data_IF_291352555225
#
_entry.id   IF_291352555225
#
_cell.length_a   1.000
_cell.length_b   1.000
_cell.length_c   1.000
_cell.angle_alpha   90.00
_cell.angle_beta   90.00
_cell.angle_gamma   90.00
#
_symmetry.space_group_name_H-M   'P 1'
#
loop_
_entity.id
_entity.type
_entity.pdbx_description
1 polymer ?
2 polymer ?
#
# COMPACT_ATOMS: atom_id res chain seq x y z
N UNK A 1 -11.21 11.03 -9.87
CA UNK A 1 -12.68 11.10 -10.11
C UNK A 1 -13.22 12.43 -9.61
N UNK A 2 -13.68 12.46 -8.38
CA UNK A 2 -14.20 13.67 -7.78
C UNK A 2 -13.04 14.58 -7.36
N UNK A 3 -11.87 13.98 -7.18
CA UNK A 3 -10.66 14.71 -6.80
C UNK A 3 -9.47 13.76 -6.73
N UNK A 4 -9.05 13.40 -5.53
CA UNK A 4 -7.92 12.49 -5.36
C UNK A 4 -8.40 11.05 -5.27
N UNK A 5 -9.36 10.69 -6.12
CA UNK A 5 -9.91 9.34 -6.13
C UNK A 5 -8.88 8.36 -6.70
N UNK A 6 -7.94 7.96 -5.85
CA UNK A 6 -6.89 7.02 -6.26
C UNK A 6 -7.51 5.76 -6.84
N UNK A 7 -8.79 5.54 -6.55
CA UNK A 7 -9.51 4.36 -7.05
C UNK A 7 -9.29 4.17 -8.54
N UNK A 8 -8.84 5.22 -9.22
CA UNK A 8 -8.59 5.13 -10.65
C UNK A 8 -7.38 4.24 -10.93
N UNK A 9 -6.52 4.06 -9.92
CA UNK A 9 -5.33 3.23 -10.07
C UNK A 9 -5.68 1.75 -9.89
N UNK A 10 -5.31 0.96 -10.88
CA UNK A 10 -5.58 -0.47 -10.86
C UNK A 10 -5.20 -1.11 -9.51
N UNK A 11 -4.19 -0.58 -8.85
CA UNK A 11 -3.78 -1.15 -7.56
C UNK A 11 -4.58 -0.55 -6.40
N UNK A 12 -5.52 0.34 -6.71
CA UNK A 12 -6.34 0.94 -5.66
C UNK A 12 -7.65 0.17 -5.50
N UNK A 13 -7.76 -0.55 -4.38
CA UNK A 13 -8.96 -1.33 -4.10
C UNK A 13 -10.02 -0.43 -3.47
N UNK A 14 -9.66 0.84 -3.28
CA UNK A 14 -10.55 1.84 -2.72
C UNK A 14 -11.26 1.38 -1.45
N UNK A 15 -12.57 1.25 -1.50
CA UNK A 15 -13.43 0.83 -0.33
C UNK A 15 -13.07 -0.54 0.22
N UNK A 16 -12.21 -1.26 -0.46
CA UNK A 16 -11.83 -2.59 -0.02
C UNK A 16 -11.28 -2.51 1.41
N UNK A 17 -11.35 -3.63 2.13
CA UNK A 17 -10.84 -3.67 3.51
C UNK A 17 -9.55 -4.48 3.56
N UNK A 18 -8.81 -4.36 4.64
CA UNK A 18 -7.56 -5.09 4.78
C UNK A 18 -7.80 -6.59 4.58
N UNK A 19 -8.63 -7.16 5.45
CA UNK A 19 -8.97 -8.58 5.35
C UNK A 19 -9.36 -8.89 3.91
N UNK A 20 -10.15 -7.99 3.35
CA UNK A 20 -10.60 -8.13 1.98
C UNK A 20 -9.40 -8.06 1.06
N UNK A 21 -8.54 -7.07 1.28
CA UNK A 21 -7.35 -6.91 0.47
C UNK A 21 -6.56 -8.22 0.48
N UNK A 22 -6.46 -8.82 1.65
CA UNK A 22 -5.75 -10.09 1.80
C UNK A 22 -6.46 -11.20 1.04
N UNK A 23 -7.80 -11.14 1.02
CA UNK A 23 -8.60 -12.15 0.34
C UNK A 23 -8.13 -12.36 -1.09
N UNK A 24 -8.02 -11.27 -1.84
CA UNK A 24 -7.56 -11.36 -3.22
C UNK A 24 -6.07 -11.66 -3.25
N UNK A 25 -5.31 -10.81 -2.58
CA UNK A 25 -3.87 -10.98 -2.53
C UNK A 25 -3.52 -12.40 -2.09
N UNK A 26 -4.11 -12.86 -0.98
CA UNK A 26 -3.83 -14.21 -0.49
C UNK A 26 -3.95 -15.22 -1.63
N UNK A 27 -4.96 -15.04 -2.48
CA UNK A 27 -5.17 -15.93 -3.62
C UNK A 27 -4.16 -15.64 -4.74
N UNK A 28 -3.69 -14.40 -4.83
CA UNK A 28 -2.73 -14.02 -5.87
C UNK A 28 -1.32 -14.50 -5.54
N UNK A 29 -0.41 -14.35 -6.49
CA UNK A 29 0.97 -14.79 -6.27
C UNK A 29 1.77 -13.76 -5.49
N UNK A 30 2.94 -14.17 -5.02
CA UNK A 30 3.82 -13.29 -4.27
C UNK A 30 4.21 -12.08 -5.12
N UNK A 31 4.16 -10.90 -4.51
CA UNK A 31 4.51 -9.67 -5.22
C UNK A 31 3.24 -8.88 -5.53
N UNK A 32 2.12 -9.58 -5.61
CA UNK A 32 0.84 -8.93 -5.88
C UNK A 32 0.62 -7.83 -4.85
N UNK A 33 0.21 -6.65 -5.31
CA UNK A 33 0.02 -5.54 -4.37
C UNK A 33 -1.24 -4.72 -4.66
N UNK A 34 -1.63 -3.92 -3.67
CA UNK A 34 -2.81 -3.06 -3.81
C UNK A 34 -2.88 -2.04 -2.67
N UNK A 35 -3.80 -1.10 -2.84
CA UNK A 35 -4.03 -0.05 -1.85
C UNK A 35 -5.54 0.10 -1.61
N UNK A 36 -5.93 0.45 -0.40
CA UNK A 36 -7.35 0.56 -0.08
C UNK A 36 -7.63 1.59 1.01
N UNK A 37 -8.89 2.05 1.06
CA UNK A 37 -9.33 3.01 2.08
C UNK A 37 -10.82 2.84 2.38
N UNK A 38 -11.21 3.11 3.62
CA UNK A 38 -12.61 2.95 4.02
C UNK A 38 -12.88 3.63 5.37
N UNK A 39 -11.82 3.97 6.10
CA UNK A 39 -11.96 4.61 7.40
C UNK A 39 -12.41 6.08 7.24
N UNK A 40 -13.71 6.25 6.97
CA UNK A 40 -14.28 7.60 6.80
C UNK A 40 -14.14 8.44 8.07
N UNK A 41 -12.94 8.43 8.64
CA UNK A 41 -12.65 9.17 9.85
C UNK A 41 -11.24 9.77 9.80
N UNK A 42 -10.31 9.00 9.25
CA UNK A 42 -8.93 9.45 9.12
C UNK A 42 -8.45 9.33 7.67
N UNK A 43 -8.22 10.47 7.03
CA UNK A 43 -7.77 10.48 5.64
C UNK A 43 -6.38 9.84 5.48
N UNK A 44 -6.24 8.63 6.00
CA UNK A 44 -4.95 7.92 5.91
C UNK A 44 -4.94 6.94 4.74
N UNK A 45 -3.79 6.29 4.52
CA UNK A 45 -3.66 5.33 3.42
C UNK A 45 -2.62 4.25 3.75
N UNK A 46 -2.70 3.12 3.05
CA UNK A 46 -1.78 2.01 3.27
C UNK A 46 -1.69 1.13 2.03
N UNK A 47 -0.52 0.56 1.80
CA UNK A 47 -0.33 -0.31 0.64
C UNK A 47 -0.26 -1.77 1.09
N UNK A 48 -0.89 -2.65 0.32
CA UNK A 48 -0.89 -4.07 0.64
C UNK A 48 -0.20 -4.87 -0.46
N UNK A 49 0.75 -5.72 -0.07
CA UNK A 49 1.50 -6.53 -1.05
C UNK A 49 1.60 -7.99 -0.60
N UNK A 50 1.53 -8.89 -1.59
CA UNK A 50 1.61 -10.32 -1.34
C UNK A 50 3.07 -10.76 -1.17
N UNK A 51 3.35 -11.45 -0.07
CA UNK A 51 4.70 -11.93 0.21
C UNK A 51 4.65 -13.28 0.94
N UNK A 52 5.27 -14.29 0.34
CA UNK A 52 5.30 -15.64 0.93
C UNK A 52 3.91 -16.06 1.40
N UNK A 53 3.03 -16.35 0.43
CA UNK A 53 1.65 -16.76 0.73
C UNK A 53 1.00 -15.86 1.78
N UNK A 54 1.59 -14.69 2.00
CA UNK A 54 1.06 -13.74 2.97
C UNK A 54 1.01 -12.33 2.39
N UNK A 55 0.27 -11.45 3.07
CA UNK A 55 0.13 -10.08 2.60
C UNK A 55 0.79 -9.08 3.55
N UNK A 56 1.53 -8.12 2.98
CA UNK A 56 2.19 -7.08 3.77
C UNK A 56 1.42 -5.76 3.61
N UNK A 57 0.75 -5.32 4.68
CA UNK A 57 -0.01 -4.07 4.64
C UNK A 57 0.75 -2.98 5.40
N UNK A 58 1.33 -2.04 4.69
CA UNK A 58 2.07 -0.97 5.35
C UNK A 58 1.29 0.34 5.20
N UNK A 59 1.16 1.06 6.32
CA UNK A 59 0.41 2.32 6.31
C UNK A 59 1.24 3.44 5.70
N UNK A 60 0.57 4.37 5.05
CA UNK A 60 1.22 5.50 4.43
C UNK A 60 1.09 6.74 5.32
N UNK A 61 2.19 7.43 5.55
CA UNK A 61 2.14 8.63 6.40
C UNK A 61 1.75 9.86 5.60
N UNK A 62 1.13 10.81 6.29
CA UNK A 62 0.70 12.06 5.65
C UNK A 62 0.97 13.25 6.57
N UNK A 63 1.58 14.29 6.01
CA UNK A 63 1.90 15.48 6.79
C UNK A 63 2.07 16.70 5.89
N UNK A 64 3.14 16.68 5.13
CA UNK A 64 3.48 17.75 4.21
C UNK A 64 2.79 17.51 2.87
N UNK A 65 1.59 16.93 2.92
CA UNK A 65 0.87 16.61 1.70
C UNK A 65 1.65 15.58 0.91
N UNK A 66 2.51 14.85 1.61
CA UNK A 66 3.34 13.83 0.97
C UNK A 66 2.89 12.44 1.39
N UNK A 67 3.15 11.46 0.53
CA UNK A 67 2.78 10.08 0.82
C UNK A 67 4.03 9.22 1.02
N UNK A 68 4.10 8.51 2.15
CA UNK A 68 5.25 7.66 2.43
C UNK A 68 4.85 6.40 3.20
N UNK A 69 5.40 5.28 2.76
CA UNK A 69 5.14 3.99 3.39
C UNK A 69 6.03 3.83 4.61
N UNK A 70 6.94 4.77 4.76
CA UNK A 70 7.86 4.75 5.87
C UNK A 70 8.15 6.18 6.31
N UNK A 71 8.11 6.37 7.62
CA UNK A 71 8.34 7.66 8.25
C UNK A 71 9.62 8.32 7.73
N UNK A 72 10.36 7.59 6.91
CA UNK A 72 11.62 8.08 6.38
C UNK A 72 11.53 8.54 4.91
N UNK A 73 10.34 8.42 4.30
CA UNK A 73 10.18 8.81 2.88
C UNK A 73 9.04 9.83 2.71
N UNK A 74 8.73 10.15 1.46
CA UNK A 74 7.66 11.11 1.15
C UNK A 74 7.46 11.30 -0.36
N UNK A 75 6.24 11.04 -0.84
CA UNK A 75 5.91 11.22 -2.25
C UNK A 75 4.77 12.22 -2.39
N UNK A 76 4.61 12.81 -3.57
CA UNK A 76 3.54 13.79 -3.77
C UNK A 76 2.22 13.12 -4.10
N UNK A 77 2.30 11.86 -4.51
CA UNK A 77 1.10 11.11 -4.86
C UNK A 77 1.36 9.61 -4.87
N UNK A 78 0.40 8.86 -4.34
CA UNK A 78 0.48 7.39 -4.30
C UNK A 78 1.05 6.85 -5.61
N UNK A 79 0.42 7.28 -6.70
CA UNK A 79 0.81 6.86 -8.03
C UNK A 79 2.28 7.12 -8.33
N UNK A 80 2.85 8.17 -7.74
CA UNK A 80 4.25 8.46 -7.97
C UNK A 80 5.11 7.62 -7.04
N UNK A 81 4.47 7.12 -6.00
CA UNK A 81 5.15 6.29 -5.01
C UNK A 81 5.14 4.84 -5.46
N UNK A 82 3.94 4.38 -5.78
CA UNK A 82 3.72 3.01 -6.23
C UNK A 82 4.41 2.71 -7.54
N UNK A 83 4.07 3.50 -8.54
CA UNK A 83 4.59 3.33 -9.88
C UNK A 83 6.10 3.59 -9.95
N UNK A 84 6.61 4.32 -8.98
CA UNK A 84 8.04 4.61 -8.94
C UNK A 84 8.79 3.43 -8.34
N UNK A 85 8.16 2.77 -7.38
CA UNK A 85 8.78 1.63 -6.71
C UNK A 85 8.79 0.42 -7.63
N UNK A 86 7.95 0.43 -8.65
CA UNK A 86 7.93 -0.68 -9.61
C UNK A 86 9.35 -1.04 -10.03
N UNK A 87 10.24 -0.06 -9.96
CA UNK A 87 11.64 -0.26 -10.33
C UNK A 87 12.55 -0.07 -9.10
N UNK A 88 11.94 0.00 -7.93
CA UNK A 88 12.69 0.16 -6.69
C UNK A 88 12.12 -0.74 -5.59
N UNK A 89 12.89 -1.72 -5.18
CA UNK A 89 12.45 -2.66 -4.14
C UNK A 89 11.76 -1.92 -3.00
N UNK A 90 10.69 -2.49 -2.50
CA UNK A 90 9.95 -1.87 -1.40
C UNK A 90 10.78 -1.82 -0.13
N UNK A 91 11.63 -2.82 0.06
CA UNK A 91 12.49 -2.86 1.24
C UNK A 91 13.21 -1.53 1.43
N UNK A 92 13.28 -0.78 0.34
CA UNK A 92 13.94 0.52 0.38
C UNK A 92 13.05 1.53 1.13
N UNK A 93 11.76 1.22 1.13
CA UNK A 93 10.76 2.04 1.81
C UNK A 93 10.09 1.26 2.91
N UNK A 94 9.62 0.07 2.54
CA UNK A 94 8.95 -0.80 3.48
C UNK A 94 9.93 -1.29 4.53
N UNK A 95 9.40 -1.81 5.63
CA UNK A 95 10.26 -2.30 6.71
C UNK A 95 10.75 -3.72 6.41
N UNK A 96 9.83 -4.67 6.30
CA UNK A 96 10.19 -6.05 6.02
C UNK A 96 10.08 -6.37 4.52
N UNK A 97 9.12 -5.73 3.86
CA UNK A 97 8.89 -5.95 2.43
C UNK A 97 10.18 -6.00 1.62
N UNK A 98 10.42 -7.13 0.95
CA UNK A 98 11.62 -7.27 0.13
C UNK A 98 11.28 -7.69 -1.31
N UNK A 99 10.69 -6.76 -2.05
CA UNK A 99 10.33 -7.01 -3.45
C UNK A 99 9.91 -5.70 -4.12
N UNK A 100 9.26 -5.81 -5.27
CA UNK A 100 8.81 -4.62 -6.00
C UNK A 100 7.33 -4.71 -6.33
N UNK A 101 6.77 -3.61 -6.81
CA UNK A 101 5.37 -3.58 -7.20
C UNK A 101 5.20 -4.48 -8.42
N UNK A 102 5.14 -5.78 -8.17
CA UNK A 102 5.03 -6.77 -9.24
C UNK A 102 3.75 -6.60 -10.05
N UNK A 103 2.61 -6.78 -9.40
CA UNK A 103 1.34 -6.64 -10.10
C UNK A 103 0.22 -6.25 -9.13
N UNK A 104 -0.75 -5.51 -9.63
CA UNK A 104 -1.91 -5.06 -8.82
C UNK A 104 -2.87 -6.20 -8.54
N UNK A 105 -3.50 -6.18 -7.38
CA UNK A 105 -4.45 -7.23 -7.02
C UNK A 105 -5.60 -7.27 -8.02
N UNK A 106 -5.96 -6.10 -8.54
CA UNK A 106 -7.06 -5.97 -9.48
C UNK A 106 -6.82 -6.69 -10.77
N UNK A 107 -5.55 -7.00 -11.06
CA UNK A 107 -5.20 -7.68 -12.29
C UNK A 107 -5.72 -9.13 -12.25
N UNK B 1 -13.58 -7.54 7.40
CA UNK B 1 -14.87 -6.86 7.71
C UNK B 1 -14.60 -5.58 8.50
N UNK B 2 -14.49 -5.72 9.82
CA UNK B 2 -14.27 -4.58 10.70
C UNK B 2 -12.79 -4.40 11.03
N UNK B 3 -11.92 -5.09 10.29
CA UNK B 3 -10.49 -4.98 10.51
C UNK B 3 -9.84 -4.07 9.47
N UNK B 4 -8.53 -3.88 9.59
CA UNK B 4 -7.78 -3.04 8.66
C UNK B 4 -6.29 -3.38 8.71
N UNK B 5 -5.45 -2.38 8.48
CA UNK B 5 -4.00 -2.57 8.52
C UNK B 5 -3.43 -2.00 9.82
N UNK B 6 -3.14 -2.87 10.78
CA UNK B 6 -2.60 -2.43 12.06
C UNK B 6 -1.31 -1.63 11.85
N UNK B 7 -0.20 -2.34 11.67
CA UNK B 7 1.09 -1.69 11.45
C UNK B 7 2.23 -2.70 11.49
N UNK B 8 2.44 -3.42 10.41
CA UNK B 8 3.53 -4.43 10.33
C UNK B 8 4.80 -3.99 11.05
N UNK B 9 5.29 -2.78 10.74
CA UNK B 9 6.51 -2.27 11.39
C UNK B 9 6.66 -0.76 11.19
N UNK B 10 7.41 -0.15 12.11
CA UNK B 10 7.70 1.30 12.09
C UNK B 10 9.11 1.51 12.64
N UNK B 11 9.68 2.67 12.36
CA UNK B 11 11.03 2.96 12.82
C UNK B 11 11.04 4.14 13.79
N UNK B 12 11.50 3.91 15.00
CA UNK B 12 11.56 4.96 16.06
C UNK B 12 12.77 5.89 15.91
N UNK B 13 12.91 6.81 16.86
CA UNK B 13 14.02 7.75 16.85
C UNK B 13 15.31 7.09 17.34
#
# INVERSE_FOLDING_TARGET
>A
GHMQDLSVHLWYAGPMERAGAESILANRSDGTFLVRQRVKDAAEFAISIKYNVEVKHIKIMTAEGLYRITEKKAFRGLTELVEFYQQNSLKDCFKSLDTTLQFPFKE
>B
DTEVYESPYADPE
#
